data_IF_518903547354
#
_entry.id   IF_518903547354
#
_cell.length_a   1.000
_cell.length_b   1.000
_cell.length_c   1.000
_cell.angle_alpha   90.00
_cell.angle_beta   90.00
_cell.angle_gamma   90.00
#
_symmetry.space_group_name_H-M   'P 1'
#
loop_
_entity.id
_entity.type
_entity.pdbx_description
1 polymer ?
#
# COMPACT_ATOMS: atom_id res chain seq x y z
N UNK A 1 54.89 2.39 14.48
CA UNK A 1 54.48 3.25 15.02
C UNK A 1 53.12 3.90 13.99
N UNK A 2 52.47 2.86 14.07
CA UNK A 2 51.11 3.23 14.12
C UNK A 2 50.36 4.45 13.05
N UNK A 3 50.24 4.39 11.91
CA UNK A 3 49.38 5.41 11.39
C UNK A 3 47.59 4.95 12.02
N UNK A 4 47.42 5.90 12.50
CA UNK A 4 45.72 5.77 13.12
C UNK A 4 45.07 6.37 11.91
N UNK A 5 44.77 6.00 10.48
CA UNK A 5 43.39 6.86 9.73
C UNK A 5 42.17 6.61 10.56
N UNK A 6 42.01 7.26 10.63
CA UNK A 6 40.56 7.07 11.71
C UNK A 6 39.39 8.23 10.41
N UNK A 7 38.90 7.06 9.56
CA UNK A 7 38.08 7.20 8.44
C UNK A 7 36.79 7.09 8.88
N UNK A 8 36.78 8.22 9.39
CA UNK A 8 34.76 8.89 9.73
C UNK A 8 33.98 8.63 8.60
N UNK A 9 33.50 7.29 8.67
CA UNK A 9 32.24 7.19 7.42
C UNK A 9 30.74 8.08 8.21
N UNK A 10 30.94 9.54 7.78
CA UNK A 10 29.85 10.25 8.04
C UNK A 10 28.46 9.70 7.36
N UNK A 11 27.75 8.92 8.11
CA UNK A 11 26.49 8.56 7.04
C UNK A 11 25.61 9.65 7.40
N UNK A 12 25.82 10.25 6.48
CA UNK A 12 24.72 11.30 6.32
C UNK A 12 23.70 11.27 5.44
N UNK A 13 22.72 10.40 6.45
CA UNK A 13 21.08 10.18 5.91
C UNK A 13 20.23 11.02 5.00
N UNK A 14 20.60 11.46 3.96
CA UNK A 14 19.91 12.44 3.02
C UNK A 14 18.78 11.86 3.25
N UNK A 15 17.73 12.50 4.01
CA UNK A 15 16.34 12.48 3.91
C UNK A 15 15.92 13.32 2.46
N UNK A 16 15.72 11.86 1.33
CA UNK A 16 15.31 12.70 -0.30
C UNK A 16 14.22 14.65 0.36
N UNK A 17 15.24 15.40 0.53
CA UNK A 17 13.95 16.63 0.11
C UNK A 17 13.98 16.90 -1.07
N UNK A 18 12.91 16.09 -1.56
CA UNK A 18 12.61 16.76 -2.97
C UNK A 18 12.13 17.90 -2.92
N UNK A 19 12.52 18.98 -3.24
CA UNK A 19 11.70 20.41 -3.20
C UNK A 19 11.25 21.07 -1.80
N UNK A 20 11.94 20.84 -0.65
CA UNK A 20 11.60 21.36 0.47
C UNK A 20 10.25 21.25 1.31
N UNK A 21 9.53 20.23 0.49
CA UNK A 21 8.68 19.10 1.05
C UNK A 21 9.01 17.78 1.79
N UNK A 22 8.65 17.68 3.37
CA UNK A 22 8.73 16.56 3.71
C UNK A 22 7.44 15.39 3.51
N UNK A 23 7.34 14.56 2.22
CA UNK A 23 6.42 14.06 2.40
C UNK A 23 6.28 13.21 2.90
N UNK A 24 7.49 12.04 3.76
CA UNK A 24 6.99 11.32 4.84
C UNK A 24 5.85 12.14 6.03
N UNK A 25 6.69 13.00 6.19
CA UNK A 25 5.47 14.36 7.62
C UNK A 25 3.54 14.11 6.95
N UNK A 26 4.05 14.67 5.23
CA UNK A 26 2.42 14.73 5.01
C UNK A 26 1.95 13.26 5.09
N UNK A 27 2.64 12.15 5.07
CA UNK A 27 1.92 10.91 4.75
C UNK A 27 1.52 10.56 6.07
N UNK A 28 2.17 10.88 7.13
CA UNK A 28 1.50 10.34 8.30
C UNK A 28 1.13 11.28 9.28
N UNK A 29 0.67 12.49 8.49
CA UNK A 29 -0.53 13.46 9.04
C UNK A 29 -1.62 12.92 7.84
N UNK A 30 -1.46 12.48 7.25
CA UNK A 30 -2.86 11.94 6.36
C UNK A 30 -3.13 10.46 6.63
N UNK A 31 -2.11 9.58 7.53
CA UNK A 31 -2.44 8.68 8.09
C UNK A 31 -3.66 8.76 9.45
N UNK A 32 -2.82 10.01 10.01
CA UNK A 32 -3.33 10.14 11.64
C UNK A 32 -5.02 10.81 11.16
N UNK A 33 -5.10 11.27 10.54
CA UNK A 33 -6.51 11.66 9.73
C UNK A 33 -7.58 10.46 9.27
N UNK A 34 -6.33 9.67 8.48
CA UNK A 34 -7.92 8.59 8.37
C UNK A 34 -8.04 7.35 9.68
N UNK A 35 -6.87 7.65 10.58
CA UNK A 35 -7.58 6.83 11.37
C UNK A 35 -8.49 7.48 12.24
N UNK A 36 -8.02 8.74 12.97
CA UNK A 36 -8.98 9.72 13.26
C UNK A 36 -11.11 9.22 12.96
N UNK A 37 -10.77 9.59 11.51
CA UNK A 37 -12.12 9.45 10.99
C UNK A 37 -12.41 8.28 11.01
N UNK A 38 -12.07 7.21 11.27
CA UNK A 38 -12.62 5.48 11.33
C UNK A 38 -12.76 5.09 12.61
N UNK A 39 -11.99 5.48 13.31
CA UNK A 39 -11.32 4.95 14.85
C UNK A 39 -12.96 4.55 15.55
N UNK A 40 -14.02 5.33 15.04
CA UNK A 40 -15.43 5.19 15.44
C UNK A 40 -16.58 3.93 15.44
N UNK A 41 -15.67 3.37 14.10
CA UNK A 41 -16.04 2.27 13.41
C UNK A 41 -15.26 0.76 13.41
N UNK A 42 -13.93 1.20 13.92
CA UNK A 42 -12.96 0.45 13.89
C UNK A 42 -11.32 0.43 15.26
N UNK A 43 -11.59 -0.67 16.04
CA UNK A 43 -10.62 -0.99 16.63
C UNK A 43 -9.47 -0.70 16.11
N UNK A 44 -8.55 0.27 16.06
CA UNK A 44 -7.25 0.23 15.49
C UNK A 44 -5.94 -0.50 16.37
N UNK A 45 -6.51 -0.54 17.90
CA UNK A 45 -5.49 -1.40 18.60
C UNK A 45 -5.40 -2.92 18.07
N UNK A 46 -6.03 -3.50 17.14
CA UNK A 46 -6.46 -4.47 16.51
C UNK A 46 -5.66 -4.85 15.19
N UNK A 47 -4.97 -3.84 15.09
CA UNK A 47 -4.35 -3.85 13.53
C UNK A 47 -2.60 -3.19 13.63
N UNK A 48 -1.54 -3.98 12.88
CA UNK A 48 -0.44 -3.18 12.22
C UNK A 48 -0.61 -2.06 11.47
N UNK A 49 -0.62 -0.91 11.68
CA UNK A 49 -0.24 0.22 10.97
C UNK A 49 0.43 0.53 10.49
N UNK A 50 1.07 1.13 9.07
CA UNK A 50 2.33 2.19 8.77
C UNK A 50 1.66 2.56 7.44
N UNK A 51 2.40 3.54 7.43
CA UNK A 51 2.66 4.44 6.41
C UNK A 51 4.17 4.89 5.96
N UNK A 52 3.68 5.18 4.57
CA UNK A 52 5.06 6.18 3.65
C UNK A 52 4.88 6.48 2.36
N UNK A 53 5.76 7.15 1.82
CA UNK A 53 5.54 8.02 0.88
C UNK A 53 5.84 7.01 -0.56
N UNK A 54 5.15 6.95 -1.16
CA UNK A 54 5.61 5.89 -2.68
C UNK A 54 6.21 6.60 -3.69
N UNK A 55 7.33 7.05 -4.02
CA UNK A 55 8.21 7.77 -5.07
C UNK A 55 7.61 7.17 -6.60
N UNK A 56 7.41 5.64 -6.43
CA UNK A 56 6.71 4.86 -7.68
C UNK A 56 5.68 5.05 -8.01
N UNK A 57 4.83 5.20 -6.76
CA UNK A 57 3.56 6.02 -7.20
C UNK A 57 2.58 7.33 -7.30
N UNK A 58 3.86 7.88 -6.59
CA UNK A 58 3.36 9.57 -6.33
C UNK A 58 2.60 9.84 -5.45
N UNK A 59 2.22 8.99 -4.65
CA UNK A 59 1.26 8.46 -3.37
C UNK A 59 1.77 8.27 -2.38
N UNK A 60 0.71 8.61 -1.33
CA UNK A 60 1.14 8.60 0.25
C UNK A 60 0.12 7.18 0.79
N UNK A 61 0.85 6.32 0.89
CA UNK A 61 0.35 5.02 0.88
C UNK A 61 0.02 4.74 2.38
N UNK A 62 -0.92 3.61 2.76
CA UNK A 62 -1.55 3.17 4.22
C UNK A 62 -1.89 1.80 3.74
N UNK A 63 -0.71 1.09 5.12
CA UNK A 63 -1.14 -0.06 5.10
C UNK A 63 -1.81 -0.49 6.73
N UNK A 64 -3.18 -1.27 6.77
CA UNK A 64 -3.45 -1.94 7.94
C UNK A 64 -3.21 -3.49 7.54
N UNK A 65 -2.75 -4.31 8.54
CA UNK A 65 -3.10 -5.45 8.57
C UNK A 65 -3.35 -5.83 10.10
N UNK A 66 -4.97 -6.75 10.03
CA UNK A 66 -4.69 -7.34 11.29
C UNK A 66 -4.45 -7.99 11.79
N UNK A 67 -4.11 -8.00 13.10
CA UNK A 67 -3.39 -8.71 13.90
C UNK A 67 -3.77 -10.06 14.16
N UNK A 68 -5.23 -9.70 14.31
CA UNK A 68 -6.19 -11.13 14.41
C UNK A 68 -7.10 -11.30 13.15
N UNK A 69 -6.65 -12.78 12.78
CA UNK A 69 -7.55 -12.80 11.21
C UNK A 69 -6.98 -13.06 10.02
N UNK A 70 -7.66 -13.01 8.88
CA UNK A 70 -6.90 -12.70 7.58
C UNK A 70 -7.16 -11.18 6.73
N UNK A 71 -6.92 -10.27 7.09
CA UNK A 71 -6.97 -8.95 6.55
C UNK A 71 -6.11 -8.46 6.40
N UNK A 72 -5.61 -7.59 5.44
CA UNK A 72 -4.89 -6.93 4.78
C UNK A 72 -5.01 -5.80 3.96
N UNK A 73 -5.20 -4.14 3.98
CA UNK A 73 -5.49 -3.20 2.85
C UNK A 73 -4.31 -2.39 2.82
N UNK A 74 -4.38 -1.97 1.47
CA UNK A 74 -3.27 -0.94 0.91
C UNK A 74 -3.97 0.17 0.66
N UNK A 75 -3.44 1.46 1.01
CA UNK A 75 -4.43 2.57 0.59
C UNK A 75 -3.75 3.76 -0.37
N UNK A 76 -4.09 4.33 -1.19
CA UNK A 76 -3.69 5.71 -1.76
C UNK A 76 -4.33 6.45 -0.83
N UNK A 77 -3.79 7.97 0.16
CA UNK A 77 -4.43 8.55 0.81
C UNK A 77 -4.21 9.80 0.13
N UNK A 78 -3.95 9.91 -1.12
CA UNK A 78 -3.39 10.95 -1.68
C UNK A 78 -4.55 11.11 -3.11
N UNK A 79 -5.04 10.18 -3.27
CA UNK A 79 -5.98 9.79 -4.41
C UNK A 79 -5.58 10.17 -6.08
N UNK A 80 -4.56 10.07 -6.66
CA UNK A 80 -3.72 10.10 -7.44
C UNK A 80 -3.90 9.06 -8.38
N UNK A 81 -4.32 7.91 -7.89
CA UNK A 81 -4.00 6.50 -8.80
C UNK A 81 -5.55 6.62 -9.59
N UNK A 82 -6.71 6.70 -8.60
CA UNK A 82 -8.15 6.93 -9.13
C UNK A 82 -8.69 8.16 -8.85
N UNK A 83 -9.55 8.88 -10.75
CA UNK A 83 -10.17 9.66 -10.83
C UNK A 83 -11.16 9.60 -9.88
N UNK A 84 -12.02 8.84 -8.62
CA UNK A 84 -13.24 8.92 -7.95
C UNK A 84 -12.39 8.77 -6.66
N UNK A 85 -13.46 8.19 -5.66
CA UNK A 85 -13.67 8.14 -4.04
C UNK A 85 -12.62 6.77 -3.89
N UNK A 86 -12.33 5.76 -5.00
CA UNK A 86 -11.55 4.61 -5.14
C UNK A 86 -10.42 4.88 -4.33
N UNK A 87 -9.60 4.32 -3.19
CA UNK A 87 -8.70 4.84 -2.65
C UNK A 87 -7.83 3.14 -2.12
N UNK A 88 -8.27 2.12 -2.58
CA UNK A 88 -8.07 0.70 -2.12
C UNK A 88 -7.06 0.06 -3.02
N UNK A 89 -5.84 -0.22 -3.02
CA UNK A 89 -5.16 -0.64 -4.16
C UNK A 89 -4.81 -2.35 -3.42
N UNK A 90 -4.67 -2.62 -2.58
CA UNK A 90 -4.97 -3.90 -2.21
C UNK A 90 -5.64 -4.56 -1.14
N UNK A 91 -6.52 -5.40 -1.64
CA UNK A 91 -7.52 -5.85 -0.76
C UNK A 91 -6.95 -7.39 -0.13
N UNK A 92 -6.43 -7.78 0.95
CA UNK A 92 -6.63 -9.30 0.83
C UNK A 92 -7.57 -9.75 2.09
N UNK A 93 -8.58 -10.51 1.82
CA UNK A 93 -9.45 -11.31 3.18
C UNK A 93 -9.65 -13.03 2.94
N UNK A 94 -10.15 -13.46 3.59
CA UNK A 94 -10.45 -14.99 3.56
C UNK A 94 -10.71 -15.06 1.94
N UNK A 95 -11.80 -14.37 1.44
CA UNK A 95 -12.13 -14.77 0.38
C UNK A 95 -10.92 -14.83 -1.05
N UNK A 96 -10.16 -14.06 -0.76
CA UNK A 96 -9.14 -13.86 -1.80
C UNK A 96 -8.82 -12.08 -1.91
N UNK A 97 -7.93 -12.26 -3.00
CA UNK A 97 -7.32 -10.73 -3.20
C UNK A 97 -8.07 -10.18 -4.20
N UNK A 98 -8.05 -8.86 -3.59
CA UNK A 98 -8.26 -7.84 -4.59
C UNK A 98 -7.01 -6.95 -5.06
N UNK A 99 -5.71 -7.37 -6.25
CA UNK A 99 -4.58 -6.02 -6.43
C UNK A 99 -4.51 -5.29 -7.20
N UNK A 100 -4.49 -4.46 -7.09
CA UNK A 100 -5.14 -3.19 -8.35
C UNK A 100 -3.56 -2.98 -9.82
N UNK A 101 -4.15 -3.21 -10.39
CA UNK A 101 -3.22 -2.88 -11.64
C UNK A 101 -2.90 -1.35 -11.68
N UNK A 102 -2.19 -1.01 -11.32
CA UNK A 102 -1.72 0.10 -10.83
C UNK A 102 -0.94 0.91 -12.49
N UNK A 103 -0.60 -0.14 -12.96
CA UNK A 103 -0.25 0.37 -14.87
C UNK A 103 -1.51 0.61 -15.25
N UNK A 104 -2.31 0.20 -15.23
CA UNK A 104 -3.92 -0.13 -16.23
C UNK A 104 -4.48 0.99 -15.72
N UNK A 105 -4.64 0.92 -14.37
CA UNK A 105 -5.29 2.22 -14.18
C UNK A 105 -4.98 3.90 -14.53
N UNK A 106 -3.47 4.11 -14.50
CA UNK A 106 -2.45 5.21 -14.76
C UNK A 106 -2.59 5.03 -16.50
N UNK A 107 -2.79 4.20 -16.95
CA UNK A 107 -3.21 4.16 -18.80
C UNK A 107 -4.70 4.89 -19.11
N UNK A 108 -5.52 4.16 -17.75
CA UNK A 108 -6.94 5.21 -18.34
C UNK A 108 -7.59 6.31 -17.32
N UNK A 109 -5.94 7.08 -17.31
CA UNK A 109 -6.05 8.29 -16.06
C UNK A 109 -6.78 7.81 -15.12
N UNK A 110 -7.09 6.92 -14.30
CA UNK A 110 -7.45 6.86 -13.08
C UNK A 110 -9.38 6.16 -13.42
N UNK A 111 -9.70 6.12 -15.03
CA UNK A 111 -11.09 6.02 -14.88
C UNK A 111 -11.45 4.59 -15.37
N UNK A 112 -11.44 3.86 -14.60
CA UNK A 112 -11.88 2.73 -15.09
C UNK A 112 -13.05 1.63 -14.35
N UNK A 113 -14.31 2.78 -14.15
CA UNK A 113 -15.60 2.27 -13.85
C UNK A 113 -16.14 1.44 -15.20
N UNK A 114 -15.82 1.31 -16.26
CA UNK A 114 -16.32 0.81 -17.46
C UNK A 114 -15.46 0.01 -17.82
N UNK A 115 -14.70 -0.36 -17.23
CA UNK A 115 -13.34 -1.23 -17.61
C UNK A 115 -13.63 -2.62 -17.07
N UNK A 116 -13.84 -3.88 -17.72
CA UNK A 116 -14.03 -5.27 -16.68
C UNK A 116 -12.51 -5.83 -15.68
N UNK A 117 -13.55 -5.90 -14.79
CA UNK A 117 -12.48 -5.98 -13.43
C UNK A 117 -11.35 -6.76 -13.78
N UNK A 118 -11.71 -7.72 -14.57
CA UNK A 118 -10.31 -8.24 -14.44
C UNK A 118 -9.10 -7.68 -15.86
N UNK A 119 -9.18 -6.70 -16.42
CA UNK A 119 -8.49 -5.61 -17.33
C UNK A 119 -7.67 -5.14 -15.94
N UNK A 120 -7.49 -4.80 -14.68
CA UNK A 120 -7.44 -3.62 -14.06
C UNK A 120 -7.47 -4.19 -12.62
N UNK A 121 -7.63 -5.52 -12.06
CA UNK A 121 -7.79 -5.94 -11.19
C UNK A 121 -7.10 -7.67 -11.52
N UNK A 122 -6.65 -7.82 -10.39
CA UNK A 122 -6.36 -9.52 -10.04
C UNK A 122 -6.00 -9.84 -8.96
N UNK A 123 -5.87 -11.27 -8.42
CA UNK A 123 -5.14 -12.11 -7.23
C UNK A 123 -3.43 -11.30 -7.14
N UNK A 124 -2.99 -11.19 -7.48
CA UNK A 124 -1.04 -10.53 -7.68
C UNK A 124 -0.67 -11.79 -7.79
N UNK A 125 -1.28 -12.81 -8.53
CA UNK A 125 -0.51 -14.21 -9.30
C UNK A 125 -0.82 -14.19 -10.26
N UNK A 126 -1.60 -13.64 -11.13
CA UNK A 126 -2.10 -13.92 -12.33
C UNK A 126 -3.41 -14.32 -12.75
N UNK A 127 -3.97 -14.53 -11.81
CA UNK A 127 -5.52 -15.10 -11.39
C UNK A 127 -6.09 -14.37 -11.50
N UNK A 128 -7.60 -14.41 -11.53
CA UNK A 128 -9.00 -13.68 -11.48
C UNK A 128 -8.71 -12.37 -9.89
N UNK A 129 -8.83 -11.14 -10.02
CA UNK A 129 -9.32 -10.87 -8.61
C UNK A 129 -10.42 -11.45 -8.01
N UNK A 130 -10.79 -11.51 -6.56
CA UNK A 130 -11.68 -11.75 -5.28
C UNK A 130 -12.77 -11.43 -6.24
N UNK A 131 -12.84 -9.96 -6.78
CA UNK A 131 -14.03 -9.47 -6.79
C UNK A 131 -14.76 -10.34 -8.19
N UNK A 132 -14.05 -10.94 -8.63
CA UNK A 132 -14.11 -11.93 -9.60
C UNK A 132 -14.62 -13.08 -9.79
N UNK A 133 -13.37 -13.89 -9.19
CA UNK A 133 -13.53 -15.32 -8.05
C UNK A 133 -13.10 -15.15 -7.27
N UNK A 134 -14.14 -15.95 -6.21
CA UNK A 134 -13.41 -16.17 -4.82
C UNK A 134 -12.50 -17.41 -4.49
N UNK A 135 -11.48 -17.08 -3.78
CA UNK A 135 -10.75 -18.05 -3.68
C UNK A 135 -11.46 -19.67 -2.98
N UNK A 136 -11.54 -20.85 -3.45
CA UNK A 136 -11.94 -21.91 -3.48
C UNK A 136 -11.41 -22.52 -2.33
N UNK A 137 -9.89 -22.39 -1.95
CA UNK A 137 -9.85 -22.41 -0.15
C UNK A 137 -9.40 -21.44 0.66
N UNK A 138 -9.97 -20.85 1.47
CA UNK A 138 -10.46 -19.67 2.17
C UNK A 138 -8.84 -19.01 2.75
N UNK A 139 -8.18 -18.07 2.00
CA UNK A 139 -6.98 -17.59 2.56
C UNK A 139 -6.68 -17.37 4.05
N UNK A 140 -5.22 -17.49 4.32
CA UNK A 140 -4.88 -17.68 6.06
C UNK A 140 -4.27 -16.39 5.94
N UNK A 141 -3.77 -15.70 7.07
CA UNK A 141 -3.42 -14.56 7.01
C UNK A 141 -2.14 -14.98 6.72
N UNK A 142 -1.38 -15.71 6.94
CA UNK A 142 0.14 -15.83 6.54
C UNK A 142 -0.25 -15.50 4.33
N UNK A 143 -0.69 -15.63 3.40
CA UNK A 143 -1.74 -15.42 2.37
C UNK A 143 -2.00 -14.25 2.16
N UNK A 144 -2.00 -13.26 2.80
CA UNK A 144 -2.11 -12.06 2.96
C UNK A 144 -1.22 -11.07 3.19
N UNK A 145 -0.33 -11.60 4.26
CA UNK A 145 0.99 -11.29 4.27
C UNK A 145 1.62 -10.95 3.41
N UNK A 146 1.48 -12.41 2.63
CA UNK A 146 2.71 -12.49 1.37
C UNK A 146 2.23 -11.94 0.23
N UNK A 147 0.81 -11.71 0.13
CA UNK A 147 0.30 -10.77 -0.84
C UNK A 147 0.77 -9.04 -0.67
N UNK A 148 0.80 -8.73 0.58
CA UNK A 148 1.48 -7.46 1.01
C UNK A 148 3.09 -7.53 0.77
N UNK A 149 3.43 -8.17 0.99
CA UNK A 149 5.07 -8.33 0.71
C UNK A 149 5.59 -8.55 -0.71
N UNK A 150 4.49 -8.96 -1.47
CA UNK A 150 4.44 -8.53 -3.08
C UNK A 150 4.32 -7.11 -3.63
N UNK A 151 3.41 -6.90 -2.78
CA UNK A 151 2.85 -5.59 -3.21
C UNK A 151 3.94 -4.45 -2.84
N UNK A 152 4.14 -4.75 -1.71
CA UNK A 152 5.69 -3.82 -1.12
C UNK A 152 6.75 -3.48 -1.76
N UNK A 153 7.38 -5.10 -2.53
CA UNK A 153 7.97 -5.33 -3.32
C UNK A 153 7.91 -4.58 -4.91
N UNK A 154 6.75 -4.68 -5.47
CA UNK A 154 6.78 -3.44 -6.46
C UNK A 154 6.87 -2.16 -6.42
N UNK A 155 5.85 -1.73 -5.25
CA UNK A 155 5.65 -0.06 -5.41
C UNK A 155 6.17 0.31 -4.27
N UNK A 156 6.85 -0.74 -3.06
CA UNK A 156 7.75 0.98 -1.96
C UNK A 156 8.74 1.35 -2.90
N UNK A 157 9.16 2.49 -2.69
CA UNK A 157 10.69 2.99 -3.32
C UNK A 157 9.55 4.65 -3.37
#
# INVERSE_FOLDING_TARGET
MRWLFAILISFSATGAWADGVDRDAICTELAQDYVEKHQKSRDYRLYRIFDFYSSKIDACIYVEAKLFGTSVQVRDLTGVVFKGHENLLLDCDARGIDDVSIETVRLHRGDVEELPVKDWMSDGLGGPARTVKTAEIPLTRRDCEAALERWLVRWNG
#
